data_IF_775843575633
#
_entry.id   IF_775843575633
#
_cell.length_a   1.000
_cell.length_b   1.000
_cell.length_c   1.000
_cell.angle_alpha   90.00
_cell.angle_beta   90.00
_cell.angle_gamma   90.00
#
_symmetry.space_group_name_H-M   'P 1'
#
loop_
_entity.id
_entity.type
_entity.pdbx_description
1 polymer ?
#
# COMPACT_ATOMS: atom_id res chain seq x y z
N UNK A 1 -5.62 15.48 -12.48
CA UNK A 1 -4.48 15.35 -12.05
C UNK A 1 -4.16 14.11 -12.76
N UNK A 2 -2.71 14.27 -12.98
CA UNK A 2 -2.24 12.71 -13.83
C UNK A 2 -1.91 11.64 -12.06
N UNK A 3 -2.40 10.20 -12.12
CA UNK A 3 -2.19 9.65 -10.94
C UNK A 3 -0.76 9.17 -11.37
N UNK A 4 0.08 9.45 -10.31
CA UNK A 4 1.43 8.42 -10.20
C UNK A 4 2.10 7.78 -8.63
N UNK A 5 3.00 7.26 -8.37
CA UNK A 5 3.42 6.26 -7.69
C UNK A 5 4.85 6.73 -7.16
N UNK A 6 4.92 6.61 -6.19
CA UNK A 6 6.85 7.53 -5.36
C UNK A 6 7.33 6.47 -4.42
N UNK A 7 8.48 6.91 -4.20
CA UNK A 7 9.37 6.29 -3.81
C UNK A 7 9.33 4.34 -3.61
N UNK A 8 9.95 3.86 -2.84
CA UNK A 8 9.93 2.31 -2.80
C UNK A 8 8.94 1.84 -2.59
N UNK A 9 7.84 2.21 -1.75
CA UNK A 9 6.35 1.50 -1.19
C UNK A 9 4.88 1.78 -2.00
N UNK A 10 5.59 2.62 -3.63
CA UNK A 10 4.86 3.18 -4.64
C UNK A 10 3.49 3.71 -4.33
N UNK A 11 4.14 4.89 -3.12
CA UNK A 11 2.50 5.81 -2.73
C UNK A 11 1.67 6.26 -3.77
N UNK A 12 0.43 6.05 -4.07
CA UNK A 12 -0.07 6.55 -5.09
C UNK A 12 -0.62 7.76 -4.24
N UNK A 13 -0.58 9.34 -5.56
CA UNK A 13 -0.89 10.10 -5.31
C UNK A 13 -2.37 10.87 -4.77
N UNK A 14 -3.02 10.07 -5.12
CA UNK A 14 -4.35 9.48 -4.80
C UNK A 14 -4.39 9.98 -3.57
N UNK A 15 -3.83 9.38 -2.34
CA UNK A 15 -3.22 9.24 -1.15
C UNK A 15 -2.51 10.46 -0.98
N UNK A 16 -2.27 11.26 -1.10
CA UNK A 16 -1.85 12.75 -0.85
C UNK A 16 -2.84 13.33 0.03
N UNK A 17 -4.10 13.62 -0.29
CA UNK A 17 -4.87 14.12 0.49
C UNK A 17 -5.41 13.93 1.91
N UNK A 18 -5.38 12.44 1.89
CA UNK A 18 -5.52 11.59 3.57
C UNK A 18 -4.15 12.08 4.13
N UNK A 19 -3.39 11.95 3.52
CA UNK A 19 -2.16 11.63 4.41
C UNK A 19 -1.67 13.57 4.31
N UNK A 20 -2.15 14.31 3.88
CA UNK A 20 -1.69 15.77 3.72
C UNK A 20 -1.24 16.13 5.14
N UNK A 21 -1.82 15.41 6.34
CA UNK A 21 -1.86 15.63 8.02
C UNK A 21 -0.45 15.14 7.94
N UNK A 22 0.39 14.39 7.67
CA UNK A 22 1.64 13.74 7.36
C UNK A 22 2.53 14.85 6.60
N UNK A 23 2.24 15.88 6.45
CA UNK A 23 3.15 16.90 6.00
C UNK A 23 4.07 16.40 4.09
N UNK A 24 3.46 15.10 3.79
CA UNK A 24 4.15 14.89 2.54
C UNK A 24 3.79 16.25 1.78
N UNK A 25 4.81 15.71 0.87
CA UNK A 25 5.36 16.41 -0.37
C UNK A 25 6.65 16.04 -1.26
N UNK A 26 6.77 16.50 -2.47
CA UNK A 26 7.13 15.83 -3.75
C UNK A 26 8.77 15.33 -2.97
N UNK A 27 9.33 16.02 -1.99
CA UNK A 27 10.84 15.72 -1.43
C UNK A 27 11.00 15.04 -0.59
N UNK A 28 9.84 14.86 0.65
CA UNK A 28 10.34 14.05 1.67
C UNK A 28 9.39 12.39 1.51
N UNK A 29 8.78 12.40 0.65
CA UNK A 29 8.26 11.16 0.20
C UNK A 29 9.05 10.35 -0.65
N UNK A 30 10.76 10.35 -0.97
CA UNK A 30 11.74 9.47 -1.39
C UNK A 30 12.39 9.34 -0.54
N UNK A 31 12.34 9.81 0.77
CA UNK A 31 13.31 9.52 1.91
C UNK A 31 12.49 8.11 2.69
N UNK A 32 13.27 7.37 2.66
CA UNK A 32 12.98 5.84 2.41
C UNK A 32 12.32 5.44 3.89
N UNK A 33 12.62 6.05 4.90
CA UNK A 33 11.83 5.76 6.37
C UNK A 33 10.64 6.77 6.69
N UNK A 34 10.40 7.37 5.70
CA UNK A 34 9.44 8.36 5.93
C UNK A 34 8.34 7.55 4.40
N UNK A 35 8.59 7.72 3.38
CA UNK A 35 7.89 6.17 2.45
C UNK A 35 7.29 5.24 3.11
N UNK A 36 8.14 4.60 3.76
CA UNK A 36 8.02 2.80 4.44
C UNK A 36 6.64 3.17 5.47
N UNK A 37 7.27 4.22 6.38
CA UNK A 37 6.29 4.83 7.82
C UNK A 37 4.66 5.21 6.82
N UNK A 38 4.67 5.57 5.86
CA UNK A 38 3.22 6.20 4.83
C UNK A 38 2.60 5.27 4.02
N UNK A 39 3.71 4.05 3.70
CA UNK A 39 3.40 2.97 2.98
C UNK A 39 2.59 1.62 4.24
N UNK A 40 3.05 1.26 5.31
CA UNK A 40 2.68 1.53 6.46
C UNK A 40 1.57 1.80 7.53
N UNK A 41 1.21 2.68 7.38
CA UNK A 41 0.06 4.01 7.70
C UNK A 41 -1.31 3.42 6.40
N UNK A 42 -1.19 3.44 5.30
CA UNK A 42 -1.96 3.06 4.27
C UNK A 42 -2.21 1.81 4.33
N UNK A 43 -1.41 0.50 4.73
CA UNK A 43 -1.63 -0.95 4.97
C UNK A 43 -2.52 -0.35 6.06
N UNK A 44 -1.99 -0.44 7.66
CA UNK A 44 -2.74 -0.30 8.63
C UNK A 44 -4.25 0.65 8.65
N UNK A 45 -4.29 1.20 7.52
CA UNK A 45 -6.17 1.57 7.37
C UNK A 45 -6.99 0.76 6.39
N UNK A 46 -6.45 -0.38 5.58
CA UNK A 46 -6.90 -1.43 4.98
C UNK A 46 -7.44 -2.49 6.25
N UNK A 47 -6.56 -2.98 7.01
CA UNK A 47 -6.46 -3.63 8.01
C UNK A 47 -7.81 -3.06 9.06
N UNK A 48 -7.82 -1.80 9.26
CA UNK A 48 -8.11 -1.13 10.23
C UNK A 48 -9.85 -1.11 9.56
N UNK A 49 -10.00 -1.30 8.11
CA UNK A 49 -11.67 -1.32 7.66
C UNK A 49 -11.96 -2.33 7.36
N UNK A 50 -11.11 -3.35 6.94
CA UNK A 50 -11.58 -4.83 6.66
C UNK A 50 -10.63 -5.46 7.46
N UNK A 51 -10.41 -5.52 8.54
CA UNK A 51 -9.32 -6.54 9.18
C UNK A 51 -8.51 -7.02 8.51
N UNK A 52 -7.59 -8.13 9.97
CA UNK A 52 -6.16 -8.39 9.37
C UNK A 52 -6.18 -9.78 8.30
N UNK A 53 -6.41 -9.51 7.49
CA UNK A 53 -6.31 -10.64 6.29
C UNK A 53 -6.26 -10.33 4.83
N UNK A 54 -5.33 -11.32 4.10
CA UNK A 54 -4.76 -10.97 2.39
C UNK A 54 -5.64 -10.09 1.61
N UNK A 55 -6.90 -9.73 1.64
CA UNK A 55 -7.81 -9.16 1.23
C UNK A 55 -7.37 -7.56 1.19
N UNK A 56 -7.16 -7.58 2.94
CA UNK A 56 -6.04 -5.92 2.67
C UNK A 56 -5.15 -5.72 2.24
N UNK A 57 -4.26 -6.21 2.39
CA UNK A 57 -2.72 -6.62 1.48
C UNK A 57 -3.15 -6.72 0.19
N UNK A 58 -3.84 -6.84 -0.37
CA UNK A 58 -4.02 -6.97 -2.12
C UNK A 58 -4.80 -5.78 -2.33
N UNK A 59 -5.84 -5.04 -1.32
CA UNK A 59 -6.66 -4.04 -1.42
C UNK A 59 -5.05 -2.46 -1.42
N UNK A 60 -4.21 -3.06 -0.58
CA UNK A 60 -3.14 -1.53 -0.90
C UNK A 60 -3.05 -1.34 -2.63
N UNK A 61 -2.59 -2.91 -3.45
CA UNK A 61 -2.27 -1.94 -4.73
C UNK A 61 -3.88 -1.35 -5.64
N UNK A 62 -4.69 -2.53 -5.63
CA UNK A 62 -5.87 -2.22 -6.35
C UNK A 62 -6.95 -1.48 -5.89
N UNK A 63 -6.95 -1.38 -4.00
CA UNK A 63 -8.39 -0.65 -3.63
C UNK A 63 -9.49 -1.99 -3.65
N UNK A 64 -10.75 -1.67 -2.80
CA UNK A 64 -11.68 -2.64 -2.05
C UNK A 64 -12.87 -2.86 -3.54
N UNK A 65 -12.74 -2.24 -4.51
CA UNK A 65 -13.27 -2.60 -5.98
C UNK A 65 -13.58 -3.26 -5.97
N UNK A 66 -15.08 -3.64 -6.46
CA UNK A 66 -15.50 -5.37 -6.88
C UNK A 66 -14.65 -5.77 -8.04
N UNK A 67 -14.71 -4.70 -8.97
CA UNK A 67 -13.68 -4.43 -10.26
C UNK A 67 -12.33 -5.08 -10.30
N UNK A 68 -12.25 -5.07 -9.05
CA UNK A 68 -10.57 -4.59 -9.02
C UNK A 68 -10.20 -6.06 -7.95
N UNK A 69 -11.17 -6.87 -7.95
CA UNK A 69 -10.36 -8.30 -7.25
C UNK A 69 -9.87 -9.19 -7.73
N UNK A 70 -9.83 -9.45 -9.13
CA UNK A 70 -8.56 -10.02 -9.67
C UNK A 70 -7.07 -9.58 -10.01
N UNK A 71 -7.04 -8.41 -9.67
CA UNK A 71 -5.70 -7.63 -9.60
C UNK A 71 -5.27 -7.68 -8.43
N UNK A 72 -6.29 -7.44 -7.10
CA UNK A 72 -5.82 -8.09 -5.17
C UNK A 72 -5.53 -9.19 -5.73
N UNK A 73 -5.99 -10.29 -6.46
CA UNK A 73 -5.49 -11.81 -6.28
C UNK A 73 -4.38 -12.44 -6.59
N UNK A 74 -3.56 -11.38 -7.58
CA UNK A 74 -3.10 -11.42 -8.47
C UNK A 74 -0.95 -11.25 -7.25
N UNK A 75 -1.83 -9.73 -7.06
CA UNK A 75 -1.16 -9.31 -6.16
C UNK A 75 -1.23 -9.47 -4.57
N UNK A 76 -1.84 -10.13 -3.82
CA UNK A 76 -1.76 -11.26 -2.79
C UNK A 76 -0.70 -12.56 -3.07
N UNK A 77 -0.92 -13.00 -3.88
CA UNK A 77 -0.08 -14.55 -4.57
C UNK A 77 1.27 -13.93 -4.51
N UNK A 78 1.63 -12.77 -5.26
CA UNK A 78 3.20 -12.31 -5.49
C UNK A 78 3.74 -12.39 -4.05
N UNK A 79 2.93 -11.86 -2.73
CA UNK A 79 3.58 -10.86 -1.63
C UNK A 79 3.46 -11.92 -0.67
N UNK A 80 2.83 -13.01 -1.06
CA UNK A 80 2.53 -14.56 -0.22
C UNK A 80 3.91 -14.96 -0.62
N UNK A 81 3.86 -15.92 -1.50
CA UNK A 81 5.16 -15.87 -2.66
C UNK A 81 6.73 -15.45 -1.68
N UNK A 82 6.70 -14.15 -1.59
CA UNK A 82 7.84 -13.66 -0.33
C UNK A 82 7.90 -13.95 0.67
N UNK A 83 6.43 -13.23 1.52
CA UNK A 83 6.09 -13.59 2.32
C UNK A 83 6.61 -14.65 3.64
N UNK A 84 6.02 -16.07 2.63
CA UNK A 84 6.66 -17.09 3.43
C UNK A 84 7.63 -17.70 3.02
N UNK A 85 8.61 -17.34 1.79
CA UNK A 85 9.89 -17.40 1.82
C UNK A 85 10.79 -17.13 2.63
N UNK A 86 10.28 -15.93 3.13
CA UNK A 86 10.84 -15.16 4.62
C UNK A 86 11.11 -16.06 5.72
N UNK A 87 9.39 -16.22 5.97
CA UNK A 87 8.97 -16.73 7.77
C UNK A 87 9.66 -18.95 7.48
N UNK A 88 10.46 -18.87 6.69
CA UNK A 88 10.62 -20.03 6.51
C UNK A 88 12.66 -20.18 7.06
N UNK A 89 12.73 -19.25 7.87
CA UNK A 89 13.84 -19.22 8.70
C UNK A 89 13.50 -19.45 10.33
#
# INVERSE_FOLDING_TARGET
>A
MVSRDFGLMQINSHWFVRLSKFNVNETNIYHPCFNVHLGAWVLSSNFSSHGYNWNSVGAYNAGFSKRTESARKIYIQKVQSVYFKMNVQ
#
